data_IF_762130844858
#
_entry.id   IF_762130844858
#
_cell.length_a   1.000
_cell.length_b   1.000
_cell.length_c   1.000
_cell.angle_alpha   90.00
_cell.angle_beta   90.00
_cell.angle_gamma   90.00
#
_symmetry.space_group_name_H-M   'P 1'
#
loop_
_entity.id
_entity.type
_entity.pdbx_description
1 polymer ?
#
# COMPACT_ATOMS: atom_id res chain seq x y z
N UNK A 1 -5.43 -1.81 6.68
CA UNK A 1 -4.54 -2.59 5.63
C UNK A 1 -3.97 -1.13 5.24
N UNK A 2 -4.67 -0.59 3.98
CA UNK A 2 -4.48 0.46 3.03
C UNK A 2 -4.21 1.84 4.14
N UNK A 3 -4.75 1.40 5.24
CA UNK A 3 -4.31 3.14 6.09
C UNK A 3 -2.72 2.65 6.75
N UNK A 4 -2.46 1.79 7.58
CA UNK A 4 -1.37 1.20 7.55
C UNK A 4 -0.17 1.95 6.66
N UNK A 5 -0.18 1.35 5.59
CA UNK A 5 0.27 1.06 4.21
C UNK A 5 1.01 2.85 4.09
N UNK A 6 -0.62 3.11 4.18
CA UNK A 6 -0.10 5.25 3.98
C UNK A 6 0.50 5.84 4.92
N UNK A 7 0.67 5.24 6.24
CA UNK A 7 1.64 5.46 7.89
C UNK A 7 2.87 5.86 7.08
N UNK A 8 3.45 4.20 7.00
CA UNK A 8 4.32 4.14 6.50
C UNK A 8 4.85 5.33 5.55
N UNK A 9 3.93 5.74 4.71
CA UNK A 9 5.45 6.62 3.58
C UNK A 9 5.43 8.21 4.83
N UNK A 10 3.93 8.57 5.25
CA UNK A 10 4.00 9.51 6.55
C UNK A 10 5.46 9.61 6.77
N UNK A 11 5.74 8.24 7.66
CA UNK A 11 6.66 8.27 8.63
C UNK A 11 8.51 8.38 8.07
N UNK A 12 8.28 7.56 7.11
CA UNK A 12 9.52 7.53 5.93
C UNK A 12 10.02 9.08 5.63
N UNK A 13 8.57 9.40 5.43
CA UNK A 13 8.75 10.83 4.71
C UNK A 13 9.31 12.09 5.78
N UNK A 14 8.64 11.77 6.95
CA UNK A 14 8.91 12.85 8.05
C UNK A 14 10.59 12.51 8.84
N UNK A 15 11.06 11.20 8.45
CA UNK A 15 12.23 10.48 8.97
C UNK A 15 13.70 11.38 8.12
N UNK A 16 13.09 10.78 6.85
CA UNK A 16 14.73 10.96 5.51
C UNK A 16 14.21 11.52 4.57
N UNK A 17 12.69 11.99 4.39
CA UNK A 17 12.51 13.50 3.40
C UNK A 17 13.24 14.78 3.58
N UNK A 18 12.34 15.00 5.36
CA UNK A 18 13.24 16.07 5.79
C UNK A 18 14.68 16.32 5.53
N UNK A 19 15.38 15.28 6.09
CA UNK A 19 16.44 15.52 6.04
C UNK A 19 17.36 16.07 4.60
N UNK A 20 16.95 15.58 4.02
CA UNK A 20 17.02 16.25 2.85
C UNK A 20 16.25 17.05 1.68
N UNK A 21 15.93 17.96 2.50
CA UNK A 21 15.47 19.43 2.39
C UNK A 21 16.87 20.44 2.58
N UNK A 22 17.87 19.97 3.62
CA UNK A 22 19.05 21.00 3.94
C UNK A 22 18.85 21.68 4.54
N UNK A 23 17.80 21.64 5.63
CA UNK A 23 17.27 22.72 6.70
C UNK A 23 16.85 21.79 7.54
N UNK A 24 18.16 21.39 8.58
CA UNK A 24 17.96 21.01 9.94
C UNK A 24 19.25 21.15 10.54
N UNK A 25 19.67 21.11 12.17
CA UNK A 25 20.55 21.31 12.83
C UNK A 25 21.31 19.30 12.78
N UNK A 26 20.57 18.64 12.45
CA UNK A 26 21.17 16.82 11.41
C UNK A 26 21.25 17.07 9.97
N UNK A 27 21.48 18.10 9.19
CA UNK A 27 22.72 17.85 7.59
C UNK A 27 23.60 16.80 7.50
N UNK A 28 23.44 16.05 7.60
CA UNK A 28 24.33 15.05 7.22
C UNK A 28 23.93 14.92 5.72
N UNK A 29 24.78 15.83 4.82
CA UNK A 29 24.21 16.68 3.89
C UNK A 29 23.71 15.25 2.79
N UNK A 30 22.50 16.03 2.22
CA UNK A 30 22.14 15.26 0.98
C UNK A 30 23.09 14.01 0.41
N UNK A 31 22.62 12.77 0.51
CA UNK A 31 23.29 12.03 0.40
C UNK A 31 22.96 11.38 -0.92
N UNK A 32 23.41 11.33 -2.36
CA UNK A 32 22.79 11.27 -3.38
C UNK A 32 22.70 10.15 -2.87
N UNK A 33 21.20 9.32 -3.47
CA UNK A 33 20.57 8.30 -3.92
C UNK A 33 19.28 8.08 -2.48
N UNK A 34 19.48 8.95 -1.73
CA UNK A 34 18.98 8.72 -0.76
C UNK A 34 17.14 9.16 -0.63
N UNK A 35 16.90 10.16 -1.11
CA UNK A 35 15.69 10.62 -2.05
C UNK A 35 15.29 10.23 -3.03
N UNK A 36 16.00 9.29 -4.08
CA UNK A 36 15.50 8.04 -4.94
C UNK A 36 15.02 6.96 -4.35
N UNK A 37 15.88 6.48 -3.50
CA UNK A 37 15.54 5.08 -2.67
C UNK A 37 14.02 5.54 -1.94
N UNK A 38 13.83 6.87 -1.34
CA UNK A 38 12.78 7.33 -0.85
C UNK A 38 11.64 7.50 -1.91
N UNK A 39 11.70 7.88 -2.96
CA UNK A 39 10.53 8.03 -3.67
C UNK A 39 10.02 6.60 -4.72
N UNK A 40 11.39 5.76 -4.46
CA UNK A 40 11.26 4.34 -5.42
C UNK A 40 10.30 3.55 -4.12
N UNK A 41 10.61 3.71 -2.77
CA UNK A 41 9.61 3.19 -1.37
C UNK A 41 8.24 3.80 -1.53
N UNK A 42 7.59 4.82 -1.70
CA UNK A 42 6.72 5.74 -1.52
C UNK A 42 6.14 5.19 -3.20
N UNK A 43 6.68 4.94 -4.47
CA UNK A 43 5.95 4.38 -5.72
C UNK A 43 5.47 3.13 -4.85
N UNK A 44 6.02 2.18 -4.35
CA UNK A 44 5.96 0.76 -4.26
C UNK A 44 4.47 0.89 -3.42
N UNK A 45 4.69 1.75 -2.16
CA UNK A 45 2.96 1.91 -1.00
C UNK A 45 2.41 2.21 -2.07
N UNK A 46 2.65 3.16 -2.99
CA UNK A 46 1.22 3.45 -3.76
C UNK A 46 0.64 2.52 -4.41
N UNK A 47 1.32 1.62 -5.37
CA UNK A 47 1.21 0.53 -5.95
C UNK A 47 0.36 -0.42 -5.04
N UNK A 48 0.73 -0.63 -3.84
CA UNK A 48 -0.13 -1.73 -2.86
C UNK A 48 -1.22 -0.75 -2.31
N UNK A 49 -1.66 0.23 -1.69
CA UNK A 49 -2.64 0.94 -1.64
C UNK A 49 -3.54 0.79 -2.96
N UNK A 50 -3.08 1.20 -4.45
CA UNK A 50 -3.53 0.92 -5.48
C UNK A 50 -4.80 -0.47 -5.69
N UNK A 51 -3.85 -1.59 -5.37
CA UNK A 51 -4.27 -3.03 -5.28
C UNK A 51 -4.82 -3.08 -4.52
N UNK A 52 -5.16 -2.83 -3.11
CA UNK A 52 -5.73 -2.93 -1.88
C UNK A 52 -6.74 -2.42 -2.29
N UNK A 53 -7.36 -1.27 -3.11
CA UNK A 53 -8.38 -0.41 -3.12
C UNK A 53 -9.31 -1.12 -4.56
N UNK A 54 -8.49 -2.08 -4.96
CA UNK A 54 -9.33 -2.72 -6.17
C UNK A 54 -10.67 -3.53 -5.70
N UNK A 55 -12.11 -3.75 -6.51
CA UNK A 55 -12.75 -4.00 -5.88
C UNK A 55 -13.08 -5.40 -5.91
N UNK A 56 -13.69 -5.92 -4.20
CA UNK A 56 -13.69 -7.34 -4.09
C UNK A 56 -13.80 -8.31 -5.42
N UNK A 57 -15.04 -8.04 -6.36
CA UNK A 57 -15.27 -8.56 -7.47
C UNK A 57 -14.04 -9.57 -7.81
N UNK A 58 -12.91 -8.70 -8.40
CA UNK A 58 -11.74 -8.66 -9.00
C UNK A 58 -10.46 -9.90 -8.28
N UNK A 59 -11.14 -10.32 -6.99
CA UNK A 59 -10.03 -11.18 -6.65
C UNK A 59 -10.48 -12.41 -6.30
N UNK A 60 -9.77 -13.18 -6.71
CA UNK A 60 -9.99 -14.71 -6.85
C UNK A 60 -10.31 -15.33 -6.19
N UNK A 61 -10.40 -14.89 -4.95
CA UNK A 61 -10.98 -15.87 -3.32
C UNK A 61 -12.17 -15.08 -3.06
N UNK A 62 -12.60 -14.29 -3.40
CA UNK A 62 -14.54 -13.99 -3.15
C UNK A 62 -15.13 -14.83 -4.71
N UNK A 63 -14.43 -14.94 -5.61
CA UNK A 63 -15.30 -15.02 -6.67
C UNK A 63 -16.30 -16.70 -6.43
N UNK A 64 -16.19 -17.20 -5.30
CA UNK A 64 -16.52 -19.08 -5.18
C UNK A 64 -17.73 -19.03 -4.22
N UNK A 65 -18.12 -17.99 -3.49
CA UNK A 65 -18.71 -17.76 -2.45
C UNK A 65 -20.46 -17.93 -2.93
N UNK A 66 -20.47 -17.54 -3.73
CA UNK A 66 -22.19 -17.49 -4.38
C UNK A 66 -22.82 -19.00 -4.60
N UNK A 67 -21.95 -19.99 -5.30
CA UNK A 67 -21.75 -21.13 -6.26
C UNK A 67 -22.39 -22.38 -4.83
N UNK A 68 -21.80 -22.69 -3.76
CA UNK A 68 -22.56 -23.67 -2.70
C UNK A 68 -23.94 -23.35 -2.38
N UNK A 69 -24.11 -22.14 -1.91
CA UNK A 69 -25.40 -21.48 -1.32
C UNK A 69 -26.33 -21.96 -2.24
N UNK A 70 -26.59 -21.93 -3.76
CA UNK A 70 -27.55 -22.06 -4.57
C UNK A 70 -27.85 -23.58 -4.70
N UNK A 71 -26.61 -24.29 -4.95
CA UNK A 71 -26.86 -26.26 -5.09
C UNK A 71 -27.31 -26.50 -4.15
N UNK A 72 -27.45 -25.66 -2.93
CA UNK A 72 -27.95 -26.56 -1.58
C UNK A 72 -29.74 -26.01 -1.65
N UNK A 73 -30.12 -24.86 -1.97
CA UNK A 73 -31.29 -24.44 -2.16
C UNK A 73 -32.31 -24.77 -3.18
N UNK A 74 -31.55 -25.53 -4.69
CA UNK A 74 -32.25 -26.05 -5.79
C UNK A 74 -32.37 -27.50 -5.56
N UNK A 75 -31.98 -28.37 -4.42
CA UNK A 75 -32.55 -29.49 -4.21
C UNK A 75 -33.99 -29.71 -3.81
N UNK A 76 -34.49 -30.38 -4.52
CA UNK A 76 -35.48 -31.08 -4.08
C UNK A 76 -36.00 -32.14 -3.39
N UNK A 77 -36.50 -31.58 -2.25
CA UNK A 77 -36.76 -33.04 -1.50
C UNK A 77 -37.90 -33.82 -2.19
#
# INVERSE_FOLDING_TARGET
>A
AVLAVGGNIVTSWSWFGVNELGVGLHSYGFTEGVLLILGLFVVSQLIIIAIGSLPKEMWKSFKNQDEPVLAEAVKPE
#
